data_IF_974252232219
#
_entry.id   IF_974252232219
#
_cell.length_a   1.000
_cell.length_b   1.000
_cell.length_c   1.000
_cell.angle_alpha   90.00
_cell.angle_beta   90.00
_cell.angle_gamma   90.00
#
_symmetry.space_group_name_H-M   'P 1'
#
loop_
_entity.id
_entity.type
_entity.pdbx_description
1 polymer ?
#
# COMPACT_ATOMS: atom_id res chain seq x y z
N UNK A 1 3.67 -41.86 -52.45
CA UNK A 1 3.40 -40.78 -52.32
C UNK A 1 1.80 -40.49 -51.84
N UNK A 2 1.31 -39.77 -51.00
CA UNK A 2 0.19 -39.98 -50.12
C UNK A 2 -0.59 -38.23 -50.57
N UNK A 3 -0.95 -37.63 -51.31
CA UNK A 3 -2.06 -36.41 -51.28
C UNK A 3 -2.93 -36.13 -50.36
N UNK A 4 -2.96 -34.90 -49.38
CA UNK A 4 -3.91 -34.67 -48.54
C UNK A 4 -4.52 -33.45 -49.17
N UNK A 5 -5.78 -33.72 -49.36
CA UNK A 5 -7.03 -32.16 -49.80
C UNK A 5 -6.50 -31.15 -49.01
N UNK A 6 -6.60 -30.19 -48.41
CA UNK A 6 -7.01 -29.26 -47.30
C UNK A 6 -8.35 -28.07 -48.05
N UNK A 7 -9.41 -28.60 -47.17
CA UNK A 7 -10.41 -28.02 -47.28
C UNK A 7 -10.54 -26.54 -46.00
N UNK A 8 -10.32 -25.40 -46.02
CA UNK A 8 -10.51 -24.13 -45.31
C UNK A 8 -11.42 -23.56 -45.29
N UNK A 9 -12.13 -23.58 -44.32
CA UNK A 9 -13.83 -23.09 -43.94
C UNK A 9 -13.31 -21.54 -43.20
N UNK A 10 -13.86 -20.62 -43.81
CA UNK A 10 -13.73 -19.26 -43.51
C UNK A 10 -14.77 -19.03 -42.56
N UNK A 11 -14.48 -18.76 -41.43
CA UNK A 11 -15.97 -18.16 -40.58
C UNK A 11 -15.55 -16.05 -40.41
N UNK A 12 -16.41 -15.74 -40.82
CA UNK A 12 -16.50 -14.17 -40.84
C UNK A 12 -17.57 -13.77 -39.74
N UNK A 13 -17.25 -13.23 -38.41
CA UNK A 13 -17.88 -12.16 -37.48
C UNK A 13 -18.46 -11.11 -37.88
N UNK A 14 -19.78 -11.05 -37.75
CA UNK A 14 -20.62 -9.88 -37.87
C UNK A 14 -20.78 -9.06 -36.51
N UNK A 15 -20.03 -8.12 -36.03
CA UNK A 15 -20.39 -7.85 -34.66
C UNK A 15 -21.14 -6.04 -34.91
N UNK A 16 -22.17 -6.43 -34.54
CA UNK A 16 -23.36 -5.17 -34.40
C UNK A 16 -23.30 -4.27 -33.19
N UNK A 17 -22.20 -2.94 -33.42
CA UNK A 17 -22.61 -2.32 -32.18
C UNK A 17 -23.53 -1.74 -31.70
N UNK A 18 -24.69 -2.08 -30.91
CA UNK A 18 -25.89 -1.31 -30.19
C UNK A 18 -25.23 -0.26 -29.29
N UNK A 19 -25.25 1.05 -29.47
CA UNK A 19 -24.76 2.79 -28.61
C UNK A 19 -26.32 2.44 -28.11
N UNK A 20 -26.14 2.32 -26.76
CA UNK A 20 -27.37 3.51 -25.63
C UNK A 20 -26.99 4.51 -25.93
N UNK A 21 -27.87 5.40 -26.00
CA UNK A 21 -28.18 6.81 -25.65
C UNK A 21 -29.22 6.77 -24.59
N UNK A 22 -28.28 7.72 -23.76
CA UNK A 22 -29.03 8.05 -22.35
C UNK A 22 -30.50 9.08 -22.48
N UNK A 23 -31.54 8.45 -22.08
CA UNK A 23 -32.31 9.48 -22.00
C UNK A 23 -32.47 10.40 -20.67
N UNK A 24 -32.32 12.02 -20.96
CA UNK A 24 -32.89 13.01 -19.67
C UNK A 24 -33.90 13.13 -19.20
N UNK A 25 -34.27 12.80 -18.31
CA UNK A 25 -35.76 12.96 -17.56
C UNK A 25 -35.18 13.87 -16.04
N UNK A 26 -36.22 14.39 -15.67
CA UNK A 26 -36.15 15.94 -15.44
C UNK A 26 -36.22 16.42 -13.70
N UNK A 27 -35.17 17.62 -13.19
CA UNK A 27 -35.20 17.99 -11.83
C UNK A 27 -35.95 18.00 -10.98
N UNK A 28 -35.97 17.70 -9.74
CA UNK A 28 -36.99 18.22 -8.65
C UNK A 28 -36.08 19.27 -7.78
N UNK A 29 -36.82 20.45 -7.50
CA UNK A 29 -36.67 21.37 -6.48
C UNK A 29 -37.08 21.18 -5.54
N UNK A 30 -36.00 20.77 -4.57
CA UNK A 30 -36.08 21.95 -3.17
C UNK A 30 -34.51 21.43 -2.34
N UNK A 31 -34.11 22.62 -1.97
CA UNK A 31 -33.14 22.97 -1.06
C UNK A 31 -33.69 22.54 0.11
N UNK A 32 -33.10 21.56 0.53
CA UNK A 32 -33.20 21.37 2.11
C UNK A 32 -32.06 21.35 2.39
N UNK A 33 -31.51 21.75 3.89
CA UNK A 33 -29.81 21.99 4.18
C UNK A 33 -30.16 21.04 5.20
N UNK A 34 -28.40 20.34 5.22
CA UNK A 34 -28.28 18.91 5.88
C UNK A 34 -28.90 19.26 7.78
N UNK A 35 -29.42 18.61 7.46
CA UNK A 35 -30.16 18.71 9.44
C UNK A 35 -28.91 17.82 10.17
N UNK A 36 -28.18 19.13 11.02
CA UNK A 36 -27.16 18.62 12.10
C UNK A 36 -27.68 18.34 13.36
N UNK A 37 -27.10 16.77 13.49
CA UNK A 37 -27.66 16.69 14.74
C UNK A 37 -26.67 16.40 15.35
N UNK A 38 -26.70 17.15 16.90
CA UNK A 38 -25.72 16.70 18.14
C UNK A 38 -25.99 16.68 19.07
N UNK A 39 -25.48 15.38 19.16
CA UNK A 39 -26.06 14.40 20.48
C UNK A 39 -25.13 13.99 21.01
N UNK A 40 -25.15 14.42 22.44
CA UNK A 40 -24.35 14.68 23.37
C UNK A 40 -23.71 15.66 24.46
N UNK A 41 -24.48 14.82 25.85
CA UNK A 41 -24.41 15.40 26.97
C UNK A 41 -22.58 15.50 27.48
N UNK A 42 -22.49 16.81 28.58
CA UNK A 42 -20.81 16.79 28.49
C UNK A 42 -21.10 15.94 29.83
N UNK A 43 -19.57 15.83 30.08
CA UNK A 43 -19.07 14.41 30.86
C UNK A 43 -18.39 15.58 31.47
N UNK A 44 -18.24 15.57 32.93
CA UNK A 44 -17.41 16.64 33.54
C UNK A 44 -15.37 16.71 33.37
N UNK A 45 -15.25 17.81 33.03
CA UNK A 45 -13.72 17.73 32.67
C UNK A 45 -12.83 17.68 32.05
N UNK A 46 -14.00 17.35 30.46
CA UNK A 46 -12.91 16.91 29.04
C UNK A 46 -12.99 17.98 28.16
N UNK A 47 -11.94 18.29 27.62
CA UNK A 47 -11.99 19.47 26.17
C UNK A 47 -12.23 18.44 24.95
N UNK A 48 -12.55 19.48 24.42
CA UNK A 48 -13.12 18.73 22.83
C UNK A 48 -11.50 18.86 21.99
N UNK A 49 -11.22 17.40 21.65
CA UNK A 49 -9.53 17.51 21.22
C UNK A 49 -9.79 17.15 19.61
N UNK A 50 -11.15 16.57 19.09
CA UNK A 50 -11.04 16.33 17.66
C UNK A 50 -12.85 16.52 17.69
N UNK A 51 -13.18 16.03 16.22
CA UNK A 51 -14.12 15.45 15.83
C UNK A 51 -14.13 14.27 14.76
N UNK A 52 -15.62 13.36 14.97
CA UNK A 52 -15.35 12.44 14.09
C UNK A 52 -16.73 13.17 13.23
N UNK A 53 -16.50 12.73 11.94
CA UNK A 53 -17.51 13.29 11.05
C UNK A 53 -17.96 11.85 10.05
N UNK A 54 -18.70 11.67 9.63
CA UNK A 54 -18.90 10.56 9.19
C UNK A 54 -20.18 11.37 7.93
N UNK A 55 -20.26 11.14 7.05
CA UNK A 55 -20.83 11.81 5.70
C UNK A 55 -21.54 10.50 4.68
N UNK A 56 -23.02 9.90 4.91
CA UNK A 56 -23.43 8.99 4.50
C UNK A 56 -24.20 9.65 3.27
N UNK A 57 -24.08 9.29 2.40
CA UNK A 57 -24.59 9.65 0.85
C UNK A 57 -25.60 8.32 0.46
N UNK A 58 -26.74 8.91 0.84
CA UNK A 58 -27.83 7.39 -0.17
C UNK A 58 -27.54 7.71 -2.03
N UNK A 59 -27.65 6.55 -2.52
CA UNK A 59 -27.39 6.00 -3.99
C UNK A 59 -29.13 5.63 -4.02
N UNK A 60 -29.22 5.26 -5.35
CA UNK A 60 -30.26 4.80 -6.19
C UNK A 60 -30.13 3.04 -5.41
N UNK A 61 -28.98 2.35 -5.54
CA UNK A 61 -28.47 1.23 -4.95
C UNK A 61 -27.34 1.46 -3.79
N UNK A 62 -28.22 1.08 -2.13
CA UNK A 62 -27.22 1.43 -1.41
C UNK A 62 -26.69 2.62 -0.75
N UNK A 63 -25.61 2.55 0.00
CA UNK A 63 -25.10 3.88 0.76
C UNK A 63 -23.82 3.83 1.07
N UNK A 64 -22.67 5.05 0.52
CA UNK A 64 -21.81 5.44 0.43
C UNK A 64 -21.44 6.18 2.25
N UNK A 65 -20.76 5.61 2.81
CA UNK A 65 -20.01 6.14 4.08
C UNK A 65 -18.86 6.74 4.13
N UNK A 66 -18.30 7.82 4.11
CA UNK A 66 -17.12 8.43 4.58
C UNK A 66 -16.59 8.94 5.44
N UNK A 67 -15.64 8.39 6.49
CA UNK A 67 -15.15 8.90 7.67
C UNK A 67 -14.01 9.83 7.59
N UNK A 68 -14.11 10.73 8.99
CA UNK A 68 -12.72 11.36 9.26
C UNK A 68 -12.72 12.36 10.19
N UNK A 69 -11.57 12.26 11.06
CA UNK A 69 -11.41 13.19 11.93
C UNK A 69 -10.25 14.59 11.68
N UNK A 70 -11.27 15.37 12.46
CA UNK A 70 -10.60 16.76 12.45
C UNK A 70 -10.63 17.56 13.90
N UNK A 71 -9.46 18.09 13.65
CA UNK A 71 -9.30 19.13 14.72
C UNK A 71 -9.95 20.35 15.24
N UNK A 72 -10.44 21.31 14.24
CA UNK A 72 -11.58 21.97 14.88
C UNK A 72 -12.97 22.03 13.81
N UNK A 73 -14.52 22.23 14.13
CA UNK A 73 -15.09 22.38 13.60
C UNK A 73 -15.61 22.63 12.15
N UNK A 74 -14.58 24.09 12.51
CA UNK A 74 -14.50 24.55 11.18
C UNK A 74 -13.89 24.59 9.88
N UNK A 75 -13.22 23.62 10.26
CA UNK A 75 -12.76 22.46 8.94
C UNK A 75 -13.58 21.60 8.49
N UNK A 76 -14.59 20.99 8.79
CA UNK A 76 -15.51 19.98 8.53
C UNK A 76 -16.08 21.16 7.56
N UNK A 77 -16.23 20.05 6.39
CA UNK A 77 -16.79 20.95 4.86
C UNK A 77 -18.19 21.01 5.15
N UNK A 78 -18.41 22.16 4.59
CA UNK A 78 -20.34 22.32 4.59
C UNK A 78 -20.90 22.42 3.89
N UNK A 79 -20.78 21.85 2.25
CA UNK A 79 -21.10 21.41 0.80
C UNK A 79 -22.43 21.09 1.27
N UNK A 80 -23.46 21.20 0.48
CA UNK A 80 -24.60 20.60 0.17
C UNK A 80 -24.50 19.10 -0.07
N UNK A 81 -24.81 18.18 0.68
CA UNK A 81 -24.29 16.72 0.44
C UNK A 81 -25.54 16.18 -0.58
N UNK A 82 -26.74 16.76 -0.49
CA UNK A 82 -27.86 16.49 -1.50
C UNK A 82 -29.00 15.64 -0.87
N UNK A 83 -30.33 15.82 -1.55
CA UNK A 83 -31.69 15.80 -0.68
C UNK A 83 -31.13 13.41 0.10
N UNK A 84 -31.97 13.54 0.72
CA UNK A 84 -31.82 12.39 1.69
C UNK A 84 -30.30 12.03 2.12
N UNK A 85 -28.78 13.00 1.87
CA UNK A 85 -27.97 12.65 2.60
C UNK A 85 -27.94 13.30 3.58
N UNK A 86 -26.30 12.81 4.54
CA UNK A 86 -26.38 13.41 6.22
C UNK A 86 -24.87 13.53 6.54
N UNK A 87 -24.80 14.33 7.50
CA UNK A 87 -23.66 14.74 8.28
C UNK A 87 -23.18 14.57 9.39
N UNK A 88 -23.20 13.54 10.38
CA UNK A 88 -22.48 13.43 11.57
C UNK A 88 -21.30 14.03 12.38
N UNK A 89 -21.96 14.72 13.33
CA UNK A 89 -20.19 15.05 13.61
C UNK A 89 -20.63 14.95 15.59
N UNK A 90 -19.69 13.99 15.40
CA UNK A 90 -19.46 13.28 16.96
C UNK A 90 -18.34 13.87 17.50
N UNK A 91 -18.26 14.74 18.82
CA UNK A 91 -17.21 14.99 19.51
C UNK A 91 -15.73 14.10 20.19
N UNK A 92 -15.13 14.28 20.00
CA UNK A 92 -14.06 13.18 20.57
C UNK A 92 -13.45 14.56 21.99
N UNK A 93 -13.64 13.78 22.91
CA UNK A 93 -13.21 14.36 24.89
C UNK A 93 -12.01 13.86 24.65
N UNK A 94 -10.99 14.62 25.03
CA UNK A 94 -9.27 14.05 25.86
C UNK A 94 -9.16 14.79 26.63
N UNK A 95 -8.00 14.66 27.26
CA UNK A 95 -7.15 15.48 28.06
C UNK A 95 -6.61 16.83 27.73
N UNK A 96 -7.09 18.51 28.39
CA UNK A 96 -6.51 18.74 27.50
C UNK A 96 -4.68 19.20 27.49
N UNK A 97 -4.30 19.33 25.98
CA UNK A 97 -2.86 19.13 25.36
C UNK A 97 -2.62 20.69 25.86
N UNK A 98 -1.73 20.99 26.45
CA UNK A 98 -1.33 22.60 26.88
C UNK A 98 -0.31 22.65 26.11
N UNK A 99 -0.76 23.66 25.17
CA UNK A 99 0.32 24.34 23.10
C UNK A 99 0.62 25.18 24.04
N UNK A 100 2.25 25.39 24.14
CA UNK A 100 2.64 26.65 24.22
C UNK A 100 3.24 27.03 22.49
N UNK A 101 2.34 28.05 22.34
CA UNK A 101 2.68 29.02 20.69
C UNK A 101 4.31 29.18 20.48
N UNK A 102 4.98 28.57 19.52
CA UNK A 102 6.10 29.26 18.58
C UNK A 102 6.16 29.22 17.72
N UNK A 103 6.30 30.74 17.04
CA UNK A 103 6.64 31.00 15.93
C UNK A 103 7.76 31.73 15.76
N UNK A 104 9.17 31.78 14.92
CA UNK A 104 9.75 32.83 14.43
C UNK A 104 11.34 32.52 15.53
N UNK A 105 12.22 31.62 14.81
CA UNK A 105 13.69 32.46 14.97
C UNK A 105 14.57 33.05 15.87
N UNK A 106 15.65 32.61 15.89
CA UNK A 106 16.55 32.96 16.88
C UNK A 106 17.75 34.71 16.30
N UNK A 107 18.43 35.09 16.89
CA UNK A 107 19.61 34.33 17.60
C UNK A 107 20.09 35.59 18.86
N UNK A 108 20.75 34.93 19.63
CA UNK A 108 22.18 35.15 21.02
C UNK A 108 21.68 36.36 21.77
N UNK A 109 22.02 36.58 23.05
CA UNK A 109 23.50 36.54 23.91
C UNK A 109 23.45 36.30 24.87
N UNK A 110 23.40 35.60 26.35
CA UNK A 110 23.84 35.60 27.66
C UNK A 110 23.66 36.35 28.30
N UNK A 111 22.63 35.59 29.78
CA UNK A 111 23.46 36.21 31.07
C UNK A 111 22.55 34.76 32.10
N UNK A 112 23.61 34.28 32.91
CA UNK A 112 23.69 33.82 33.93
C UNK A 112 22.32 33.11 35.11
N UNK A 113 22.61 31.78 35.75
CA UNK A 113 22.72 31.12 36.72
C UNK A 113 21.12 30.83 37.94
N UNK A 114 20.48 29.91 38.01
CA UNK A 114 20.90 29.24 38.93
C UNK A 114 20.96 27.83 38.59
N UNK A 115 21.86 27.10 39.28
CA UNK A 115 22.02 25.23 39.33
C UNK A 115 20.28 24.98 40.40
N UNK A 116 20.05 24.27 39.68
CA UNK A 116 19.26 22.75 40.59
C UNK A 116 19.47 21.60 39.82
N UNK A 117 20.13 20.73 40.23
CA UNK A 117 20.39 19.21 39.45
C UNK A 117 19.30 18.16 39.84
N UNK A 118 18.33 18.03 38.67
CA UNK A 118 17.35 16.90 38.64
C UNK A 118 17.42 16.21 37.78
N UNK A 119 18.21 14.93 37.92
CA UNK A 119 18.75 13.77 36.80
C UNK A 119 17.40 13.62 36.31
N UNK A 120 16.93 13.35 35.17
CA UNK A 120 15.47 13.28 34.66
C UNK A 120 15.47 11.49 34.50
N UNK A 121 14.00 11.68 35.48
CA UNK A 121 13.73 9.95 35.56
C UNK A 121 13.46 9.86 34.09
N UNK A 122 13.57 8.51 33.34
CA UNK A 122 13.29 7.96 32.35
C UNK A 122 11.89 7.78 32.65
N UNK A 123 10.97 7.81 32.43
CA UNK A 123 9.76 7.34 31.99
C UNK A 123 9.38 6.89 30.63
N UNK A 124 9.89 5.65 31.09
CA UNK A 124 8.78 4.80 29.70
C UNK A 124 7.57 4.87 29.48
N UNK A 125 6.91 5.97 28.83
CA UNK A 125 5.90 5.99 28.22
C UNK A 125 5.76 4.54 27.08
N UNK A 126 5.40 3.65 28.16
CA UNK A 126 4.60 2.38 27.23
C UNK A 126 3.45 2.88 26.52
N UNK A 127 3.31 3.29 25.21
CA UNK A 127 2.02 3.44 24.46
C UNK A 127 1.73 2.09 24.65
N UNK A 128 0.14 2.39 24.36
CA UNK A 128 -0.85 0.61 24.41
C UNK A 128 -0.30 0.22 23.37
N UNK A 129 0.05 -1.09 22.94
CA UNK A 129 0.38 -1.44 21.96
C UNK A 129 -0.69 -2.50 21.32
N UNK A 130 -1.42 -2.17 20.62
CA UNK A 130 -2.80 -2.37 19.88
C UNK A 130 -2.11 -3.74 19.51
N UNK A 131 -3.48 -4.73 19.94
CA UNK A 131 -2.27 -6.08 19.52
C UNK A 131 -2.98 -6.33 18.03
N UNK A 132 -1.67 -7.15 17.26
CA UNK A 132 -1.43 -7.10 16.17
C UNK A 132 -2.63 -8.18 15.37
N UNK A 133 -3.41 -7.50 14.70
CA UNK A 133 -4.49 -7.81 13.97
C UNK A 133 -3.64 -8.90 12.59
N UNK A 134 -2.38 -9.11 12.56
CA UNK A 134 -2.00 -10.11 11.43
C UNK A 134 -1.05 -11.26 11.88
N UNK A 135 -1.27 -12.44 11.10
CA UNK A 135 -0.41 -13.08 11.13
C UNK A 135 0.57 -13.13 10.26
N UNK A 136 2.02 -13.43 10.67
CA UNK A 136 3.49 -13.13 9.86
C UNK A 136 3.41 -14.94 9.25
N UNK A 137 3.08 -15.27 8.17
CA UNK A 137 3.88 -16.03 7.41
C UNK A 137 4.88 -16.46 7.27
N UNK A 138 5.68 -17.23 7.43
CA UNK A 138 7.15 -17.40 6.81
C UNK A 138 7.18 -18.18 5.66
N UNK A 139 7.25 -17.08 4.33
CA UNK A 139 7.19 -17.92 3.48
C UNK A 139 8.50 -18.42 2.75
N UNK A 140 9.68 -17.94 3.49
CA UNK A 140 10.66 -19.13 3.15
C UNK A 140 10.67 -20.51 3.91
N UNK A 141 10.29 -20.33 4.90
CA UNK A 141 10.39 -21.88 5.47
C UNK A 141 9.17 -22.57 5.08
N UNK A 142 8.56 -21.92 4.65
CA UNK A 142 7.08 -22.94 4.28
C UNK A 142 7.90 -23.58 2.60
N UNK A 143 8.02 -23.04 1.83
CA UNK A 143 8.29 -23.29 0.70
C UNK A 143 9.65 -24.14 0.17
N UNK A 144 10.35 -23.78 1.35
CA UNK A 144 11.73 -24.33 2.06
C UNK A 144 11.59 -26.21 2.05
N UNK A 145 10.25 -26.23 2.64
CA UNK A 145 9.89 -27.39 3.09
C UNK A 145 9.52 -28.10 1.65
N UNK A 146 8.88 -27.54 1.07
CA UNK A 146 7.93 -27.89 0.00
C UNK A 146 8.85 -28.57 -0.99
N UNK A 147 10.01 -27.45 -1.55
CA UNK A 147 11.15 -27.71 -2.51
C UNK A 147 12.48 -28.84 -2.01
N UNK A 148 12.26 -28.94 -1.17
CA UNK A 148 13.11 -30.08 0.06
C UNK A 148 12.39 -31.15 -0.20
N UNK A 149 11.06 -31.31 -0.51
CA UNK A 149 10.31 -32.70 -0.94
C UNK A 149 10.18 -32.97 -2.70
N UNK A 150 10.91 -31.99 -3.25
CA UNK A 150 10.86 -32.36 -4.73
C UNK A 150 9.90 -31.77 -5.40
N UNK A 151 8.93 -30.70 -4.81
CA UNK A 151 8.02 -29.63 -5.34
C UNK A 151 8.57 -28.49 -5.77
N UNK A 152 9.20 -28.82 -6.95
CA UNK A 152 9.77 -27.50 -7.40
C UNK A 152 9.11 -26.37 -8.84
N UNK A 153 8.40 -25.41 -8.54
CA UNK A 153 7.82 -24.88 -10.00
C UNK A 153 8.84 -23.59 -9.42
N UNK A 154 9.33 -22.97 -10.83
CA UNK A 154 9.94 -21.61 -11.20
C UNK A 154 9.58 -20.76 -10.63
N UNK A 155 8.19 -20.51 -10.45
CA UNK A 155 7.77 -18.85 -9.20
C UNK A 155 7.32 -19.65 -8.08
N UNK A 156 7.88 -20.94 -7.11
CA UNK A 156 7.92 -20.98 -6.07
C UNK A 156 9.43 -20.91 -6.02
N UNK A 157 10.26 -21.62 -6.48
CA UNK A 157 11.89 -20.77 -6.46
C UNK A 157 12.14 -19.48 -6.71
N UNK A 158 11.40 -18.55 -7.63
CA UNK A 158 11.64 -17.16 -7.65
C UNK A 158 11.10 -16.19 -6.31
N UNK A 159 9.90 -16.84 -5.98
CA UNK A 159 9.34 -16.58 -4.32
C UNK A 159 10.33 -16.38 -3.52
N UNK A 160 10.55 -17.39 -3.08
CA UNK A 160 11.42 -17.52 -1.78
C UNK A 160 13.11 -17.12 -1.92
N UNK A 161 13.42 -17.29 -3.40
CA UNK A 161 14.91 -16.23 -3.93
C UNK A 161 14.35 -15.04 -3.27
N UNK A 162 13.59 -14.31 -3.77
CA UNK A 162 12.76 -12.54 -3.65
C UNK A 162 12.88 -12.43 -2.05
N UNK A 163 12.32 -13.48 -1.83
CA UNK A 163 12.12 -12.61 0.36
C UNK A 163 13.61 -13.17 0.86
N UNK A 164 14.44 -14.00 0.38
CA UNK A 164 15.50 -14.04 0.73
C UNK A 164 16.40 -13.50 0.60
N UNK A 165 16.34 -12.60 -0.49
CA UNK A 165 17.14 -11.34 -0.89
C UNK A 165 16.96 -9.97 -0.20
N UNK A 166 15.36 -10.35 -0.12
CA UNK A 166 14.92 -9.03 0.35
C UNK A 166 15.29 -8.90 2.45
N UNK A 167 15.35 -10.22 2.76
CA UNK A 167 15.75 -10.26 3.86
C UNK A 167 17.30 -10.42 4.11
N UNK A 168 18.14 -9.90 2.75
CA UNK A 168 19.08 -10.13 3.39
C UNK A 168 20.30 -11.15 3.57
N UNK A 169 19.56 -12.56 3.55
CA UNK A 169 20.35 -13.96 2.91
C UNK A 169 20.49 -14.01 1.39
N UNK A 170 21.54 -13.40 1.18
CA UNK A 170 22.13 -13.72 -0.46
C UNK A 170 22.29 -14.84 -0.49
N UNK A 171 23.34 -15.56 0.72
CA UNK A 171 23.21 -17.25 0.53
C UNK A 171 22.17 -17.92 -0.55
N UNK A 172 20.53 -17.77 0.45
CA UNK A 172 20.11 -18.85 0.37
C UNK A 172 19.24 -17.98 -0.83
N UNK A 173 19.41 -16.62 -1.31
CA UNK A 173 19.02 -16.15 -2.49
C UNK A 173 19.77 -16.79 -3.63
N UNK A 174 20.76 -16.31 -3.75
CA UNK A 174 21.88 -17.20 -4.71
C UNK A 174 21.39 -18.53 -4.88
N UNK A 175 21.12 -19.34 -4.13
CA UNK A 175 21.10 -20.94 -4.36
C UNK A 175 19.95 -21.15 -4.68
N UNK A 176 18.40 -20.23 -4.88
CA UNK A 176 17.45 -20.61 -5.56
C UNK A 176 17.47 -19.71 -6.89
N UNK A 177 17.79 -18.71 -6.85
CA UNK A 177 18.10 -17.73 -8.29
C UNK A 177 18.77 -18.91 -9.43
N UNK A 178 20.01 -19.26 -8.77
CA UNK A 178 20.50 -20.76 -9.26
C UNK A 178 19.70 -21.71 -10.18
N UNK A 179 19.04 -22.26 -9.41
CA UNK A 179 18.46 -23.44 -9.75
C UNK A 179 16.69 -22.51 -10.86
N UNK A 180 16.47 -21.58 -10.59
CA UNK A 180 15.18 -20.65 -11.08
C UNK A 180 16.15 -20.65 -12.57
N UNK A 181 16.94 -19.96 -12.79
CA UNK A 181 17.62 -20.00 -13.99
C UNK A 181 18.28 -21.35 -14.74
N UNK A 182 18.29 -22.14 -13.95
CA UNK A 182 18.29 -23.83 -14.58
C UNK A 182 17.29 -24.57 -15.32
N UNK A 183 16.17 -24.09 -14.09
CA UNK A 183 14.93 -25.03 -14.82
C UNK A 183 13.55 -23.89 -15.51
N UNK A 184 14.34 -23.02 -16.17
CA UNK A 184 13.45 -21.85 -16.72
C UNK A 184 14.02 -20.83 -17.75
N UNK A 185 13.58 -21.16 -19.07
CA UNK A 185 14.27 -20.91 -20.45
C UNK A 185 14.22 -19.59 -20.30
N UNK A 186 12.88 -18.68 -19.70
CA UNK A 186 12.72 -17.15 -20.02
C UNK A 186 12.50 -16.67 -18.42
N UNK A 187 13.49 -16.89 -17.42
CA UNK A 187 13.02 -16.05 -16.19
C UNK A 187 13.23 -14.41 -16.20
N UNK A 188 12.35 -13.67 -16.09
CA UNK A 188 12.26 -12.26 -15.88
C UNK A 188 13.78 -11.41 -15.41
N UNK A 189 13.93 -10.33 -15.87
CA UNK A 189 15.19 -9.83 -16.56
C UNK A 189 15.92 -9.21 -14.91
N UNK A 190 14.95 -8.89 -13.80
CA UNK A 190 14.93 -8.63 -12.62
C UNK A 190 15.95 -9.75 -12.28
N UNK A 191 15.48 -11.29 -11.82
CA UNK A 191 15.59 -12.64 -11.13
C UNK A 191 17.28 -12.42 -11.67
N UNK A 192 18.12 -11.95 -13.01
CA UNK A 192 19.11 -12.34 -13.22
C UNK A 192 19.81 -10.72 -12.00
N UNK A 193 19.16 -9.68 -12.49
CA UNK A 193 20.17 -8.91 -11.56
C UNK A 193 19.92 -8.89 -10.13
N UNK A 194 19.26 -9.38 -9.74
CA UNK A 194 19.35 -10.09 -7.96
C UNK A 194 20.02 -10.71 -8.20
N UNK A 195 20.27 -12.12 -9.01
CA UNK A 195 21.21 -12.96 -8.52
C UNK A 195 22.35 -12.54 -8.53
N UNK A 196 22.88 -11.35 -9.55
CA UNK A 196 23.84 -11.16 -9.62
C UNK A 196 24.66 -10.52 -8.68
N UNK A 197 23.93 -9.38 -7.73
CA UNK A 197 23.81 -8.80 -6.48
C UNK A 197 24.07 -9.67 -5.50
N UNK A 198 23.13 -10.97 -5.59
CA UNK A 198 23.25 -11.72 -4.39
C UNK A 198 24.95 -12.32 -4.23
N UNK A 199 25.61 -13.40 -6.13
CA UNK A 199 26.39 -13.93 -6.18
C UNK A 199 27.77 -12.83 -5.67
N UNK A 200 27.41 -11.62 -5.95
CA UNK A 200 28.80 -10.53 -5.36
C UNK A 200 28.60 -10.28 -3.77
N UNK A 201 27.73 -10.32 -3.44
CA UNK A 201 27.38 -10.11 -1.72
C UNK A 201 28.14 -11.83 -1.22
N UNK A 202 28.43 -12.99 -2.32
CA UNK A 202 28.68 -14.43 -0.82
C UNK A 202 30.38 -14.29 -1.72
N UNK A 203 31.02 -12.83 -2.53
CA UNK A 203 31.81 -12.95 -3.13
C UNK A 203 32.43 -14.24 -4.14
N UNK A 204 31.90 -14.40 -4.60
CA UNK A 204 31.19 -15.23 -5.97
C UNK A 204 31.44 -14.47 -7.00
N UNK A 205 32.17 -13.23 -7.76
CA UNK A 205 32.33 -12.07 -8.50
C UNK A 205 32.31 -12.29 -9.82
N UNK A 206 33.10 -13.38 -10.32
CA UNK A 206 33.38 -13.63 -11.63
C UNK A 206 32.25 -14.19 -11.97
N UNK A 207 31.20 -15.50 -11.37
CA UNK A 207 30.30 -15.55 -11.77
C UNK A 207 28.87 -14.59 -11.52
N UNK A 208 29.05 -13.05 -10.83
CA UNK A 208 28.05 -12.05 -11.02
C UNK A 208 28.60 -11.55 -11.82
N UNK A 209 29.21 -10.79 -12.57
CA UNK A 209 30.12 -10.47 -13.67
C UNK A 209 29.47 -11.70 -14.40
N UNK A 210 29.16 -12.46 -14.86
CA UNK A 210 28.89 -13.04 -16.24
C UNK A 210 27.47 -12.92 -16.04
N UNK A 211 26.62 -13.65 -14.74
CA UNK A 211 25.16 -13.23 -14.73
C UNK A 211 24.88 -11.55 -14.99
N UNK A 212 25.38 -10.48 -14.80
CA UNK A 212 25.44 -9.27 -14.95
C UNK A 212 25.27 -9.00 -16.34
N UNK A 213 25.93 -9.42 -17.00
CA UNK A 213 26.04 -9.49 -18.89
C UNK A 213 24.93 -9.81 -19.36
N UNK A 214 24.45 -10.83 -18.61
CA UNK A 214 23.24 -11.83 -18.80
C UNK A 214 22.06 -10.99 -19.30
N UNK A 215 21.89 -10.10 -17.78
CA UNK A 215 21.08 -9.04 -17.59
C UNK A 215 21.21 -7.86 -18.67
N UNK A 216 22.16 -7.57 -19.06
CA UNK A 216 22.18 -5.92 -19.70
C UNK A 216 21.89 -6.69 -20.70
N UNK A 217 21.54 -7.70 -21.64
CA UNK A 217 21.41 -8.39 -22.97
C UNK A 217 20.17 -8.59 -23.37
N UNK A 218 19.62 -8.95 -21.51
CA UNK A 218 18.42 -9.93 -21.48
C UNK A 218 17.41 -8.10 -21.59
N UNK A 219 18.22 -6.87 -21.15
CA UNK A 219 17.41 -5.85 -20.75
C UNK A 219 17.24 -4.96 -21.43
N UNK A 220 18.11 -5.08 -22.65
CA UNK A 220 18.51 -4.26 -23.80
C UNK A 220 17.81 -4.91 -25.33
N UNK A 221 17.45 -6.36 -24.78
CA UNK A 221 16.28 -6.83 -26.26
C UNK A 221 14.81 -6.29 -25.87
N UNK A 222 14.38 -6.24 -24.50
CA UNK A 222 13.27 -5.89 -23.78
C UNK A 222 12.96 -4.86 -24.16
N UNK A 223 13.86 -3.82 -24.15
CA UNK A 223 13.49 -2.40 -24.49
C UNK A 223 13.23 -2.65 -26.34
N UNK A 224 14.03 -3.28 -27.02
CA UNK A 224 13.88 -2.97 -28.18
C UNK A 224 12.81 -3.27 -28.76
N UNK A 225 12.01 -4.32 -28.17
CA UNK A 225 10.81 -5.18 -28.36
C UNK A 225 9.57 -4.40 -28.01
N UNK A 226 9.87 -3.46 -27.36
CA UNK A 226 8.35 -2.08 -26.67
C UNK A 226 8.75 -0.94 -27.64
N UNK A 227 9.74 -0.12 -28.94
CA UNK A 227 9.41 0.54 -29.37
C UNK A 227 8.62 -0.18 -30.93
#
# INVERSE_FOLDING_TARGET
MKTYATLLLAMVPIFSFNAFGQHSAPTPTAIENATLLLDGTPKDGLVIVGYYVEETVHMAFGKRITQYEVPKISMIDTYNLGPNNTRTVTPIYGKAKVKIAEESLQPKTVSKTVSDVINPVKVTVIAPTEPQKYINVDVVTTYKKVIDKGYKTPEMLAKVADKAYFEGDLVTAAKYYGQLIEMTADPEAMHYYRYAQSLKGIDQIEKANEIMKLFKIKNSVSKVARK
#
